data_IF_563113735365
#
_entry.id   IF_563113735365
#
_cell.length_a   1.000
_cell.length_b   1.000
_cell.length_c   1.000
_cell.angle_alpha   90.00
_cell.angle_beta   90.00
_cell.angle_gamma   90.00
#
_symmetry.space_group_name_H-M   'P 1'
#
loop_
_entity.id
_entity.type
_entity.pdbx_description
1 polymer ?
#
# COMPACT_ATOMS: atom_id res chain seq x y z
N UNK A 1 5.06 9.99 -10.55
CA UNK A 1 5.81 9.19 -11.08
C UNK A 1 7.47 9.29 -11.57
N UNK A 2 8.00 8.27 -11.34
CA UNK A 2 9.91 8.40 -11.27
C UNK A 2 10.61 7.22 -11.99
N UNK A 3 11.03 7.09 -13.33
CA UNK A 3 12.00 6.14 -13.70
C UNK A 3 13.21 6.16 -13.10
N UNK A 4 13.26 4.83 -12.97
CA UNK A 4 15.03 4.33 -11.94
C UNK A 4 15.33 5.31 -11.09
N UNK A 5 14.75 5.78 -10.26
CA UNK A 5 15.19 6.24 -8.75
C UNK A 5 14.32 5.48 -7.73
N UNK A 6 14.36 4.39 -7.61
CA UNK A 6 13.49 3.52 -6.28
C UNK A 6 14.29 2.28 -6.37
N UNK A 7 15.80 1.97 -6.73
CA UNK A 7 16.48 1.03 -6.50
C UNK A 7 17.74 1.04 -5.81
N UNK A 8 18.33 0.30 -5.73
CA UNK A 8 20.10 0.55 -5.09
C UNK A 8 20.51 -0.96 -5.27
N UNK A 9 21.32 -1.27 -5.77
CA UNK A 9 22.10 -2.47 -5.74
C UNK A 9 21.22 -4.12 -5.91
N UNK A 10 19.98 -3.86 -6.92
CA UNK A 10 19.35 -5.13 -6.83
C UNK A 10 17.82 -5.00 -5.55
N UNK A 11 17.54 -4.01 -4.92
CA UNK A 11 17.30 -4.07 -3.67
C UNK A 11 16.33 -2.73 -3.96
N UNK A 12 14.86 -2.48 -2.96
CA UNK A 12 14.39 -1.39 -3.63
C UNK A 12 14.49 -0.18 -2.56
N UNK A 13 14.25 0.97 -2.95
CA UNK A 13 14.81 2.52 -2.22
C UNK A 13 13.38 3.03 -1.90
N UNK A 14 13.48 3.48 -0.50
CA UNK A 14 11.93 4.07 -0.35
C UNK A 14 12.40 5.31 0.74
N UNK A 15 11.64 5.98 1.10
CA UNK A 15 11.83 7.74 1.63
C UNK A 15 12.02 7.17 3.09
N UNK A 16 12.42 7.98 3.94
CA UNK A 16 12.45 7.88 5.48
C UNK A 16 10.89 7.85 5.73
N UNK A 17 10.34 7.17 6.68
CA UNK A 17 8.52 7.62 7.04
C UNK A 17 7.99 6.60 5.97
N UNK A 18 8.34 6.05 4.75
CA UNK A 18 7.99 4.96 4.05
C UNK A 18 7.51 3.70 4.20
N UNK A 19 6.79 3.16 4.40
CA UNK A 19 6.71 1.43 5.01
C UNK A 19 6.22 0.41 3.80
N UNK A 20 6.91 -0.80 3.65
CA UNK A 20 6.52 -1.68 2.86
C UNK A 20 5.02 -2.23 3.45
N UNK A 21 4.21 -2.74 2.57
CA UNK A 21 2.74 -2.66 3.00
C UNK A 21 2.69 -4.71 2.83
N UNK A 22 2.54 -4.74 1.32
CA UNK A 22 3.03 -5.77 0.41
C UNK A 22 4.06 -5.92 -0.53
N UNK A 23 4.54 -6.96 -0.71
CA UNK A 23 5.36 -7.58 -1.81
C UNK A 23 4.74 -8.74 -2.36
N UNK A 24 5.46 -8.87 -3.80
CA UNK A 24 4.85 -9.84 -4.98
C UNK A 24 5.75 -9.81 -6.09
N UNK A 25 6.00 -10.90 -5.93
CA UNK A 25 7.42 -11.72 -7.22
C UNK A 25 6.39 -11.79 -8.09
N UNK A 26 7.13 -12.45 -9.60
CA UNK A 26 6.74 -12.79 -10.95
C UNK A 26 5.72 -12.06 -11.48
N UNK A 27 5.73 -10.54 -10.91
CA UNK A 27 5.01 -10.01 -11.92
C UNK A 27 5.43 -9.21 -13.25
N UNK A 28 4.57 -9.22 -14.43
CA UNK A 28 4.85 -9.06 -15.66
C UNK A 28 4.68 -7.35 -16.30
N UNK A 29 4.95 -6.18 -15.78
CA UNK A 29 4.81 -4.42 -16.12
C UNK A 29 4.62 -4.47 -18.18
N UNK A 30 3.81 -3.89 -18.52
CA UNK A 30 3.74 -4.04 -19.85
C UNK A 30 3.35 -2.36 -20.34
N UNK A 31 3.51 -1.25 -20.86
CA UNK A 31 3.21 -0.30 -21.15
C UNK A 31 2.38 -0.19 -22.51
N UNK A 32 1.34 0.48 -22.37
CA UNK A 32 0.81 1.20 -23.49
C UNK A 32 0.92 2.98 -23.73
N UNK A 33 0.81 3.37 -25.08
CA UNK A 33 1.29 5.11 -25.16
C UNK A 33 2.55 5.55 -25.20
N UNK A 34 3.07 4.42 -24.45
CA UNK A 34 4.82 4.32 -24.22
C UNK A 34 5.97 3.03 -25.21
N UNK A 35 6.41 3.42 -26.04
CA UNK A 35 6.71 2.29 -26.77
C UNK A 35 8.49 2.08 -26.63
N UNK A 36 9.01 3.43 -26.90
CA UNK A 36 10.46 4.01 -26.63
C UNK A 36 11.17 3.48 -25.35
N UNK A 37 12.32 2.93 -25.57
CA UNK A 37 13.82 3.05 -24.81
C UNK A 37 12.81 2.24 -23.43
N UNK A 38 13.10 2.31 -22.44
CA UNK A 38 12.17 1.97 -21.35
C UNK A 38 10.83 1.27 -20.69
N UNK A 39 10.47 1.91 -21.70
CA UNK A 39 9.17 1.56 -21.24
C UNK A 39 9.03 0.13 -22.88
N UNK A 40 9.56 0.14 -23.63
CA UNK A 40 9.58 -1.22 -25.07
C UNK A 40 9.54 -2.34 -24.26
N UNK A 41 8.62 -3.07 -24.95
CA UNK A 41 8.44 -4.62 -24.38
C UNK A 41 7.48 -4.66 -23.12
N UNK A 42 7.95 -6.34 -22.60
CA UNK A 42 7.10 -6.82 -20.91
C UNK A 42 8.58 -6.57 -20.63
N UNK A 43 8.63 -6.42 -19.03
CA UNK A 43 9.17 -6.20 -18.20
C UNK A 43 8.60 -7.56 -16.94
N UNK A 44 9.71 -7.81 -16.51
CA UNK A 44 9.81 -9.03 -15.41
C UNK A 44 10.07 -8.36 -14.11
N UNK A 45 9.79 -8.70 -12.87
CA UNK A 45 10.02 -7.97 -11.67
C UNK A 45 9.38 -8.74 -10.83
N UNK A 46 9.40 -7.72 -9.60
CA UNK A 46 8.39 -8.06 -8.48
C UNK A 46 7.73 -6.66 -8.45
N UNK A 47 6.98 -6.33 -7.24
CA UNK A 47 6.14 -5.32 -6.91
C UNK A 47 5.93 -5.20 -5.98
N UNK A 48 6.13 -3.98 -4.97
CA UNK A 48 6.09 -3.32 -3.61
C UNK A 48 4.95 -2.25 -3.57
N UNK A 49 4.01 -2.62 -2.75
CA UNK A 49 3.05 -1.89 -2.68
C UNK A 49 3.75 -1.02 -0.99
N UNK A 50 3.90 0.48 -1.15
CA UNK A 50 4.50 0.94 0.55
C UNK A 50 2.79 2.05 1.03
N UNK A 51 3.22 2.65 2.10
CA UNK A 51 2.41 3.68 2.40
C UNK A 51 1.85 4.89 1.36
N UNK A 52 3.06 5.53 0.50
CA UNK A 52 2.98 6.27 -0.34
C UNK A 52 2.83 6.02 -1.69
N UNK A 53 3.20 5.02 -2.72
CA UNK A 53 3.07 4.88 -3.55
C UNK A 53 3.19 3.20 -3.88
N UNK A 54 3.44 2.45 -5.58
CA UNK A 54 3.22 1.11 -5.76
C UNK A 54 5.38 1.43 -6.23
N UNK A 55 5.97 0.39 -6.16
CA UNK A 55 7.12 0.50 -6.77
C UNK A 55 7.75 -1.03 -7.66
N UNK A 56 7.53 -0.87 -9.11
CA UNK A 56 8.33 -1.97 -9.72
C UNK A 56 10.10 -1.93 -9.62
N UNK A 57 10.27 -2.78 -9.57
CA UNK A 57 11.91 -3.37 -9.06
C UNK A 57 12.13 -4.38 -10.31
N UNK A 58 12.75 -4.14 -11.49
CA UNK A 58 13.01 -5.05 -12.99
C UNK A 58 13.74 -6.25 -12.26
N UNK A 59 13.64 -7.71 -12.50
CA UNK A 59 14.52 -8.63 -12.32
C UNK A 59 15.98 -8.51 -13.46
N UNK A 60 15.94 -7.78 -14.34
CA UNK A 60 17.25 -8.17 -14.94
C UNK A 60 17.93 -6.31 -15.20
N UNK A 61 19.23 -6.49 -14.59
CA UNK A 61 19.80 -5.46 -14.14
C UNK A 61 20.23 -4.78 -15.48
N UNK A 62 20.32 -5.59 -16.69
CA UNK A 62 20.73 -5.40 -17.88
C UNK A 62 19.46 -4.48 -18.96
N UNK A 63 18.40 -4.55 -18.12
CA UNK A 63 17.13 -3.19 -18.64
C UNK A 63 17.45 -2.35 -18.21
N UNK A 64 17.20 -1.27 -19.47
CA UNK A 64 16.83 -0.16 -19.15
C UNK A 64 15.81 0.66 -17.92
N UNK A 65 15.07 -0.14 -18.21
CA UNK A 65 13.71 0.27 -16.99
C UNK A 65 14.35 -0.75 -15.58
N UNK A 66 15.44 -0.03 -14.78
CA UNK A 66 15.35 -0.71 -13.46
C UNK A 66 14.33 -0.69 -12.56
N UNK A 67 13.78 0.69 -11.99
CA UNK A 67 12.83 0.51 -11.43
C UNK A 67 11.62 1.60 -12.11
N UNK A 68 10.30 1.42 -11.43
CA UNK A 68 9.57 2.39 -11.65
C UNK A 68 8.89 2.92 -10.88
N UNK A 69 8.31 3.87 -10.33
CA UNK A 69 7.62 4.55 -9.01
C UNK A 69 6.62 4.67 -9.45
N UNK A 70 5.21 3.94 -8.43
CA UNK A 70 3.86 4.93 -8.91
C UNK A 70 3.14 5.77 -7.55
N UNK A 71 3.23 6.69 -7.24
CA UNK A 71 2.66 7.40 -6.32
C UNK A 71 1.21 7.70 -6.58
N UNK A 72 0.70 7.04 -5.51
CA UNK A 72 -1.20 7.08 -5.90
C UNK A 72 -1.50 8.38 -6.38
N UNK A 73 -0.83 9.36 -6.09
CA UNK A 73 -1.77 10.89 -7.00
C UNK A 73 -1.49 11.18 -7.98
N UNK A 74 -0.33 10.12 -8.99
CA UNK A 74 -0.66 10.22 -10.19
C UNK A 74 -0.98 9.17 -11.05
N UNK A 75 -1.47 7.94 -10.48
CA UNK A 75 -2.43 7.21 -10.86
C UNK A 75 -3.82 7.91 -11.20
N UNK A 76 -4.24 6.01 -12.29
CA UNK A 76 -5.71 7.11 -12.42
C UNK A 76 -6.32 6.02 -13.28
N UNK A 77 -7.63 6.03 -13.14
CA UNK A 77 -8.45 5.06 -13.64
C UNK A 77 -7.82 3.15 -13.95
N UNK A 78 -7.61 3.29 -12.69
CA UNK A 78 -6.95 1.91 -12.12
C UNK A 78 -7.92 0.52 -11.61
N UNK A 79 -7.90 -0.31 -12.36
CA UNK A 79 -8.54 -1.19 -12.69
C UNK A 79 -8.20 -2.61 -12.11
N UNK A 80 -8.95 -3.24 -11.49
CA UNK A 80 -8.01 -5.11 -11.12
C UNK A 80 -8.84 -5.97 -12.00
N UNK A 81 -8.60 -6.51 -13.09
CA UNK A 81 -9.65 -7.55 -14.09
C UNK A 81 -8.52 -8.83 -13.76
N UNK A 82 -10.04 -10.01 -13.28
CA UNK A 82 -10.21 -11.20 -12.83
C UNK A 82 -10.54 -11.99 -14.54
N UNK A 83 -10.09 -12.23 -15.27
CA UNK A 83 -10.24 -12.79 -16.64
C UNK A 83 -10.44 -14.39 -15.88
N UNK A 84 -11.69 -15.17 -16.68
CA UNK A 84 -11.95 -16.50 -16.74
C UNK A 84 -10.77 -17.40 -16.82
N UNK A 85 -10.22 -17.06 -17.96
CA UNK A 85 -8.95 -17.66 -18.54
C UNK A 85 -7.52 -16.78 -18.64
N UNK A 86 -6.03 -17.07 -18.08
CA UNK A 86 -5.28 -16.70 -17.74
C UNK A 86 -5.20 -15.38 -15.79
N UNK A 87 -3.83 -15.20 -15.63
CA UNK A 87 -3.48 -14.55 -14.99
C UNK A 87 -4.10 -12.76 -14.62
N UNK A 88 -4.72 -12.86 -13.51
CA UNK A 88 -5.14 -11.36 -13.06
C UNK A 88 -4.16 -10.52 -13.25
N UNK A 89 -4.74 -9.35 -13.64
CA UNK A 89 -3.87 -7.81 -13.54
C UNK A 89 -4.37 -7.12 -13.21
N UNK A 90 -3.75 -5.95 -12.81
CA UNK A 90 -4.24 -4.68 -12.63
C UNK A 90 -3.52 -3.67 -13.64
N UNK A 91 -4.53 -2.70 -14.24
CA UNK A 91 -4.10 -1.77 -15.13
C UNK A 91 -4.37 -0.13 -14.51
N UNK A 92 -3.88 0.32 -15.61
CA UNK A 92 -4.58 1.85 -15.04
C UNK A 92 -3.63 3.16 -16.30
N UNK A 93 -3.44 4.14 -15.52
CA UNK A 93 -2.92 5.77 -16.06
C UNK A 93 -2.10 5.85 -15.03
N UNK A 94 -0.67 6.15 -15.51
CA UNK A 94 0.39 6.75 -14.87
C UNK A 94 0.67 8.74 -15.18
N UNK A 95 0.65 9.32 -14.57
CA UNK A 95 1.32 10.28 -15.38
C UNK A 95 2.29 10.76 -14.79
N UNK A 96 3.46 11.27 -15.99
CA UNK A 96 4.56 12.03 -15.11
C UNK A 96 4.04 13.22 -15.02
N UNK A 97 6.06 13.18 -13.43
CA UNK A 97 5.94 14.03 -12.47
C UNK A 97 7.32 15.17 -13.19
N UNK A 98 7.06 16.28 -12.46
CA UNK A 98 8.50 16.81 -12.68
C UNK A 98 9.75 16.63 -11.88
N UNK A 99 10.55 16.37 -12.93
CA UNK A 99 12.04 15.60 -12.50
C UNK A 99 11.91 13.58 -12.41
N UNK A 100 10.91 13.38 -12.75
CA UNK A 100 10.29 11.87 -13.16
C UNK A 100 11.37 11.39 -13.86
N UNK A 101 12.12 11.65 -14.71
CA UNK A 101 13.06 11.43 -15.88
C UNK A 101 12.55 10.28 -16.92
N UNK A 102 11.02 10.65 -16.82
CA UNK A 102 10.17 10.52 -18.45
C UNK A 102 9.65 11.87 -18.57
N UNK A 103 8.54 11.87 -19.77
CA UNK A 103 7.50 12.75 -19.65
C UNK A 103 6.19 12.16 -20.15
N UNK A 104 4.82 12.65 -19.87
CA UNK A 104 3.75 12.84 -20.75
C UNK A 104 2.76 11.59 -19.79
N UNK A 105 2.37 10.70 -20.61
CA UNK A 105 1.32 9.66 -19.97
C UNK A 105 1.36 8.47 -20.06
N UNK A 106 1.27 7.29 -19.46
CA UNK A 106 1.29 5.86 -19.87
C UNK A 106 0.55 5.21 -18.89
N UNK A 107 -0.48 4.37 -20.05
CA UNK A 107 -1.07 3.26 -19.46
C UNK A 107 0.19 1.58 -19.33
N UNK A 108 -0.30 1.66 -18.09
CA UNK A 108 0.47 0.18 -17.57
C UNK A 108 -0.55 -0.62 -17.32
N UNK A 109 0.07 -2.00 -17.38
CA UNK A 109 -0.87 -3.19 -16.85
C UNK A 109 0.24 -4.37 -16.07
N UNK A 110 0.35 -4.72 -15.04
CA UNK A 110 0.87 -5.34 -13.74
C UNK A 110 0.47 -6.78 -14.03
N UNK A 111 0.60 -7.99 -14.46
CA UNK A 111 -0.07 -8.95 -14.39
C UNK A 111 1.01 -10.13 -13.44
N UNK A 112 -0.32 -10.70 -12.70
CA UNK A 112 0.30 -11.47 -11.49
C UNK A 112 0.53 -12.54 -11.77
N UNK A 113 1.66 -13.25 -12.33
CA UNK A 113 1.70 -14.91 -12.54
C UNK A 113 1.56 -15.88 -11.63
N UNK A 114 2.05 -15.89 -10.49
CA UNK A 114 1.64 -16.28 -9.04
C UNK A 114 0.66 -16.00 -8.11
N UNK A 115 -0.38 -15.23 -8.75
CA UNK A 115 -1.46 -14.82 -7.97
C UNK A 115 -1.24 -13.15 -7.02
N UNK A 116 -2.23 -13.84 -6.65
CA UNK A 116 -2.17 -12.33 -5.31
C UNK A 116 -2.95 -10.56 -6.20
N UNK A 117 -2.80 -10.73 -6.96
CA UNK A 117 -3.64 -9.75 -7.74
C UNK A 117 -4.59 -8.91 -7.08
N UNK A 118 -5.83 -9.58 -6.45
CA UNK A 118 -6.92 -9.44 -6.03
C UNK A 118 -6.13 -8.54 -4.88
N UNK A 119 -6.00 -8.97 -3.44
CA UNK A 119 -5.05 -8.69 -2.44
C UNK A 119 -4.55 -7.43 -2.44
N UNK A 120 -3.31 -7.56 -3.44
CA UNK A 120 -2.86 -6.26 -4.00
C UNK A 120 -3.50 -5.11 -4.34
N UNK A 121 -4.38 -5.22 -5.44
CA UNK A 121 -4.91 -4.71 -5.71
C UNK A 121 -5.72 -3.61 -4.90
N UNK A 122 -6.82 -4.67 -3.89
CA UNK A 122 -7.70 -4.06 -2.74
C UNK A 122 -6.86 -3.43 -2.11
N UNK A 123 -5.78 -4.06 -1.25
CA UNK A 123 -4.69 -3.23 -0.56
C UNK A 123 -4.26 -2.35 -0.98
N UNK A 124 -3.78 -1.92 -2.53
CA UNK A 124 -3.46 -0.57 -3.25
C UNK A 124 -4.20 0.31 -3.13
N UNK A 125 -5.89 0.28 -3.36
CA UNK A 125 -6.71 1.08 -3.25
C UNK A 125 -6.92 1.66 -1.69
N UNK A 126 -6.91 0.48 -0.60
CA UNK A 126 -6.72 1.06 0.67
C UNK A 126 -5.96 1.91 0.86
N UNK A 127 -4.65 1.52 1.01
CA UNK A 127 -3.41 2.20 0.96
C UNK A 127 -3.69 4.01 0.39
N UNK A 128 -3.96 3.91 -0.81
CA UNK A 128 -4.50 5.53 -1.63
C UNK A 128 -5.41 5.94 -0.90
N UNK A 129 -6.33 4.97 -0.96
CA UNK A 129 -7.22 5.89 0.11
C UNK A 129 -7.13 6.28 1.33
N UNK A 130 -6.01 5.99 2.56
CA UNK A 130 -5.66 6.35 3.37
C UNK A 130 -4.80 7.43 3.24
N UNK A 131 -3.69 7.33 2.27
CA UNK A 131 -2.44 8.36 2.05
C UNK A 131 -3.85 9.96 1.18
N UNK A 132 -4.42 10.03 0.54
CA UNK A 132 -5.21 10.94 0.14
C UNK A 132 -6.36 11.52 1.56
N UNK A 133 -6.39 10.83 2.46
CA UNK A 133 -7.16 11.37 3.91
C UNK A 133 -5.92 12.22 5.15
N UNK A 134 -5.00 11.75 4.72
CA UNK A 134 -3.92 12.17 5.70
C UNK A 134 -3.23 13.66 5.49
N UNK A 135 -3.71 14.59 4.32
CA UNK A 135 -3.55 15.64 3.84
C UNK A 135 -1.84 15.14 2.98
N UNK A 136 -1.52 14.10 2.45
CA UNK A 136 -0.93 13.73 1.14
C UNK A 136 -1.32 13.82 -0.26
N UNK A 137 -1.65 14.98 -0.46
CA UNK A 137 -2.15 15.09 -1.63
C UNK A 137 -0.93 15.71 -2.47
N UNK A 138 -0.08 15.92 -1.55
CA UNK A 138 1.46 16.68 -2.72
C UNK A 138 2.30 15.35 -3.03
N UNK A 139 2.46 15.41 -4.39
CA UNK A 139 3.39 14.64 -4.47
C UNK A 139 4.45 13.89 -3.48
N UNK A 140 4.92 12.32 -3.43
CA UNK A 140 6.29 12.59 -2.88
C UNK A 140 7.26 13.72 -3.26
N UNK A 141 8.41 14.23 -2.38
CA UNK A 141 9.05 14.87 -2.97
C UNK A 141 9.83 14.02 -3.98
N UNK A 142 10.64 14.64 -5.05
CA UNK A 142 11.50 13.96 -6.32
C UNK A 142 12.79 13.43 -4.97
N UNK A 143 12.94 11.82 -5.53
CA UNK A 143 13.93 11.28 -4.95
C UNK A 143 15.14 12.13 -5.22
N UNK A 144 15.80 12.65 -4.04
CA UNK A 144 17.20 12.96 -3.95
C UNK A 144 17.74 12.29 -3.44
N UNK A 145 18.82 11.23 -4.19
CA UNK A 145 19.85 10.64 -3.28
C UNK A 145 20.60 11.50 -2.48
N UNK A 146 20.50 10.99 -1.16
CA UNK A 146 21.64 11.99 -0.20
C UNK A 146 23.10 11.81 -0.99
N UNK A 147 23.48 13.08 -0.38
CA UNK A 147 24.91 13.39 -1.28
C UNK A 147 25.99 12.68 -0.22
N UNK A 148 25.71 11.93 1.02
CA UNK A 148 26.80 11.53 2.11
C UNK A 148 26.27 9.65 2.45
N UNK A 149 27.15 9.09 2.75
CA UNK A 149 27.13 7.41 3.36
C UNK A 149 25.65 7.28 3.51
N UNK A 150 25.14 6.08 2.75
CA UNK A 150 23.91 5.38 3.07
C UNK A 150 23.66 4.93 4.43
N UNK A 151 22.87 5.80 5.37
CA UNK A 151 22.51 4.80 6.70
C UNK A 151 21.67 4.07 6.99
N UNK A 152 21.82 2.73 6.76
CA UNK A 152 21.57 1.83 7.11
C UNK A 152 20.18 2.28 8.30
N UNK A 153 19.09 2.12 8.27
CA UNK A 153 17.79 2.93 9.13
C UNK A 153 17.63 1.86 10.17
N UNK A 154 18.48 2.81 11.54
CA UNK A 154 18.79 2.27 13.02
C UNK A 154 17.53 0.92 13.27
N UNK A 155 17.78 0.53 14.09
CA UNK A 155 16.31 -0.28 14.64
C UNK A 155 15.97 0.42 15.57
N UNK A 156 14.25 0.80 15.72
CA UNK A 156 13.29 -0.11 14.95
C UNK A 156 12.44 0.33 13.89
N UNK A 157 13.45 1.10 12.93
CA UNK A 157 12.69 1.98 12.08
C UNK A 157 11.82 1.10 10.71
N UNK A 158 12.14 -0.03 10.64
CA UNK A 158 11.60 -1.22 9.93
C UNK A 158 10.96 -2.61 11.16
N UNK A 159 10.57 -2.15 12.13
CA UNK A 159 9.60 -2.75 13.18
C UNK A 159 8.00 -2.42 12.72
N UNK A 160 7.16 -2.91 13.19
CA UNK A 160 6.05 -2.32 12.57
C UNK A 160 5.38 -1.50 14.16
N UNK A 161 4.86 -0.90 14.45
CA UNK A 161 4.84 -0.13 15.32
C UNK A 161 3.63 -0.73 16.64
N UNK A 162 4.38 -0.91 17.78
CA UNK A 162 3.81 -1.93 18.68
C UNK A 162 2.44 -1.71 18.71
N UNK A 163 1.68 -3.05 18.67
CA UNK A 163 0.72 -3.34 18.75
C UNK A 163 0.17 -3.00 19.62
N UNK A 164 -0.88 -1.58 19.83
CA UNK A 164 -1.23 -1.50 21.54
C UNK A 164 -1.94 -2.42 22.10
N UNK A 165 -1.90 -3.15 22.98
CA UNK A 165 -2.57 -4.12 23.17
C UNK A 165 -4.22 -3.94 23.28
N UNK A 166 -4.26 -2.98 23.78
CA UNK A 166 -6.04 -2.52 23.29
C UNK A 166 -6.29 -2.58 22.02
N UNK A 167 -5.65 -2.31 20.88
CA UNK A 167 -6.22 -2.81 19.91
C UNK A 167 -6.19 -4.19 19.31
N UNK A 168 -4.99 -4.98 19.60
CA UNK A 168 -5.21 -6.21 19.80
C UNK A 168 -7.02 -7.01 20.14
N UNK A 169 -6.68 -6.71 21.16
CA UNK A 169 -7.96 -7.02 22.18
C UNK A 169 -9.11 -6.90 21.20
N UNK A 170 -9.60 -5.54 20.52
CA UNK A 170 -10.32 -4.98 19.87
C UNK A 170 -10.64 -6.03 18.97
N UNK A 171 -9.54 -6.22 18.22
CA UNK A 171 -9.73 -7.56 16.45
C UNK A 171 -9.71 -8.48 17.19
N UNK A 172 -9.58 -9.17 18.37
CA UNK A 172 -10.12 -10.81 18.61
C UNK A 172 -11.30 -10.55 19.12
N UNK A 173 -11.99 -9.53 19.62
CA UNK A 173 -13.38 -9.36 20.45
C UNK A 173 -14.62 -9.08 19.23
N UNK A 174 -13.58 -8.36 18.21
CA UNK A 174 -14.63 -7.74 16.65
C UNK A 174 -15.15 -9.18 16.21
N UNK A 175 -16.70 -9.53 15.83
CA UNK A 175 -17.12 -10.05 15.13
C UNK A 175 -17.69 -9.24 13.78
N UNK A 176 -16.97 -9.40 12.83
CA UNK A 176 -17.67 -9.31 11.31
C UNK A 176 -18.70 -9.74 10.72
N UNK A 177 -19.79 -8.18 10.29
CA UNK A 177 -20.42 -8.45 9.66
C UNK A 177 -20.39 -8.30 8.09
N UNK A 178 -20.56 -9.40 7.45
CA UNK A 178 -20.42 -9.46 5.80
C UNK A 178 -20.89 -8.07 5.56
N UNK A 179 -22.15 -7.61 5.90
CA UNK A 179 -23.17 -6.91 4.96
C UNK A 179 -22.97 -5.56 5.46
N UNK A 180 -22.23 -5.58 6.83
CA UNK A 180 -21.69 -4.13 7.14
C UNK A 180 -20.15 -3.72 7.23
N UNK A 181 -19.92 -3.99 6.22
CA UNK A 181 -17.78 -4.21 6.43
C UNK A 181 -17.09 -2.92 7.04
N UNK A 182 -18.19 -1.83 7.55
CA UNK A 182 -17.59 -1.03 7.80
C UNK A 182 -18.06 -0.44 9.38
N UNK A 183 -18.22 -1.56 9.93
CA UNK A 183 -18.82 -1.68 11.65
C UNK A 183 -18.05 -3.25 12.12
N UNK A 184 -17.23 -2.98 13.00
CA UNK A 184 -17.00 -3.99 14.21
C UNK A 184 -17.89 -4.11 14.83
N UNK A 185 -18.71 -4.92 15.05
CA UNK A 185 -19.63 -5.34 16.61
C UNK A 185 -18.79 -6.05 17.52
N UNK A 186 -18.44 -4.56 18.54
CA UNK A 186 -18.05 -5.50 19.69
C UNK A 186 -19.13 -5.59 20.82
N UNK A 187 -19.09 -7.11 21.30
CA UNK A 187 -20.15 -7.37 22.06
C UNK A 187 -19.94 -6.45 23.41
N UNK A 188 -21.20 -6.38 24.31
CA UNK A 188 -20.95 -5.36 25.43
C UNK A 188 -20.19 -6.50 26.38
N UNK A 189 -19.75 -5.87 27.43
CA UNK A 189 -19.07 -7.11 28.37
C UNK A 189 -20.45 -8.05 29.60
N UNK A 190 -20.05 -8.94 29.63
CA UNK A 190 -20.92 -10.12 30.04
C UNK A 190 -21.71 -9.34 31.52
N UNK A 191 -20.34 -8.84 32.18
CA UNK A 191 -20.83 -8.04 33.48
C UNK A 191 -21.76 -6.84 33.51
N UNK A 192 -22.50 -6.95 33.24
CA UNK A 192 -24.02 -5.77 33.47
C UNK A 192 -24.49 -6.38 34.67
N UNK A 193 -23.79 -5.70 35.82
CA UNK A 193 -24.42 -5.08 37.37
C UNK A 193 -25.41 -4.32 37.15
N UNK A 194 -26.87 -4.95 37.15
CA UNK A 194 -27.61 -4.34 37.30
C UNK A 194 -27.46 -3.13 37.95
N UNK A 195 -28.32 -1.66 37.16
CA UNK A 195 -28.18 -0.67 38.49
C UNK A 195 -29.50 -1.25 39.73
N UNK A 196 -29.22 -1.05 40.90
CA UNK A 196 -29.26 -1.33 42.17
C UNK A 196 -31.08 -0.66 42.40
N UNK A 197 -32.05 -1.76 42.50
CA UNK A 197 -33.39 -1.25 42.64
C UNK A 197 -33.58 -0.34 43.52
N UNK A 198 -34.66 0.87 43.36
CA UNK A 198 -35.13 2.13 44.06
C UNK A 198 -34.96 1.32 45.47
N UNK A 199 -35.19 0.56 45.66
CA UNK A 199 -35.91 -0.29 47.67
C UNK A 199 -34.39 -0.23 47.93
N UNK A 200 -33.09 -0.95 47.03
CA UNK A 200 -31.73 -1.06 47.55
C UNK A 200 -31.23 0.24 48.11
N UNK A 201 -31.23 1.13 47.06
CA UNK A 201 -31.16 2.58 47.64
C UNK A 201 -31.19 3.11 48.44
N UNK A 202 -32.60 3.28 49.13
CA UNK A 202 -33.40 3.43 50.26
C UNK A 202 -33.11 3.24 51.84
N UNK A 203 -32.20 2.04 52.18
CA UNK A 203 -31.77 1.62 53.20
C UNK A 203 -30.47 1.65 53.96
N UNK A 204 -29.62 2.65 53.04
CA UNK A 204 -28.10 2.96 53.25
C UNK A 204 -28.33 4.29 53.98
N UNK A 205 -29.19 4.63 54.25
CA UNK A 205 -29.59 6.01 54.88
C UNK A 205 -29.51 5.58 56.32
N UNK A 206 -30.05 4.86 57.15
CA UNK A 206 -29.61 4.65 58.73
C UNK A 206 -28.84 3.57 59.03
N UNK A 207 -27.54 4.01 59.07
CA UNK A 207 -26.49 3.16 59.98
C UNK A 207 -25.47 4.12 59.91
#
# INVERSE_FOLDING_TARGET
>A
MSLNTAHLNGGVLIHNGEQILLFSEDVSLEWSGQEGGPFRGTKKGSIYLTTHRVIFLNKSSSDELQSFSFPFVTLSEVEIEQPVFGANYIKGKVRAQPNGNWLGEAKFKLTFKSGGAIEFGQSMLKAAHLATRGGMQAPPPPYVPPQNQWYAAPPPAYAPPPQDAKAAEAAQSAYYDPNRPQMAYVPPPAYYENPPSYNQATHKKDQ
#
